data_IF_601009650334
#
_entry.id   IF_601009650334
#
_cell.length_a   1.000
_cell.length_b   1.000
_cell.length_c   1.000
_cell.angle_alpha   90.00
_cell.angle_beta   90.00
_cell.angle_gamma   90.00
#
_symmetry.space_group_name_H-M   'P 1'
#
loop_
_entity.id
_entity.type
_entity.pdbx_description
1 polymer ?
#
# COMPACT_ATOMS: atom_id res chain seq x y z
N UNK A 1 -14.98 22.65 -13.55
CA UNK A 1 -15.00 22.79 -12.08
C UNK A 1 -13.42 22.65 -12.22
N UNK A 2 -12.36 23.50 -12.19
CA UNK A 2 -10.82 23.48 -12.18
C UNK A 2 -10.14 22.44 -11.13
N UNK A 3 -9.58 21.62 -12.06
CA UNK A 3 -8.95 19.95 -11.48
C UNK A 3 -7.46 20.67 -10.23
N UNK A 4 -7.81 20.15 -9.13
CA UNK A 4 -6.93 20.69 -8.81
C UNK A 4 -5.09 20.05 -9.32
N UNK A 5 -4.28 21.35 -9.24
CA UNK A 5 -3.09 21.45 -9.55
C UNK A 5 -1.95 20.22 -9.39
N UNK A 6 -2.27 19.85 -8.57
CA UNK A 6 -1.14 18.69 -7.68
C UNK A 6 -2.63 17.17 -8.04
N UNK A 7 -3.03 17.11 -8.27
CA UNK A 7 -4.29 15.83 -8.89
C UNK A 7 -3.85 15.11 -9.50
N UNK A 8 -3.82 14.16 -9.39
CA UNK A 8 -4.10 13.06 -10.76
C UNK A 8 -5.03 12.11 -10.90
N UNK A 9 -6.03 12.09 -11.62
CA UNK A 9 -7.24 10.54 -11.28
C UNK A 9 -7.02 9.85 -11.88
N UNK A 10 -7.05 8.46 -11.95
CA UNK A 10 -7.36 7.44 -12.67
C UNK A 10 -8.27 7.18 -13.42
N UNK A 11 -8.37 6.21 -14.23
CA UNK A 11 -9.02 5.71 -15.27
C UNK A 11 -10.52 5.19 -14.40
N UNK A 12 -10.26 4.18 -12.90
CA UNK A 12 -10.79 3.32 -12.12
C UNK A 12 -11.40 4.56 -11.26
N UNK A 13 -10.92 5.64 -11.04
CA UNK A 13 -11.74 6.67 -9.91
C UNK A 13 -11.14 7.03 -9.08
N UNK A 14 -9.72 6.23 -9.15
CA UNK A 14 -8.61 6.35 -7.54
C UNK A 14 -8.09 7.77 -7.71
N UNK A 15 -7.46 8.43 -6.67
CA UNK A 15 -6.96 10.09 -7.00
C UNK A 15 -5.65 9.99 -6.34
N UNK A 16 -4.63 10.34 -6.70
CA UNK A 16 -3.56 10.30 -5.97
C UNK A 16 -2.96 11.65 -5.66
N UNK A 17 -2.23 12.54 -5.09
CA UNK A 17 -1.66 13.84 -5.35
C UNK A 17 0.19 13.83 -5.14
N UNK A 18 0.64 14.71 -6.08
CA UNK A 18 1.64 14.39 -6.26
C UNK A 18 2.08 16.40 -5.88
N UNK A 19 3.36 16.12 -4.49
CA UNK A 19 3.63 17.71 -4.00
C UNK A 19 4.91 17.62 -4.10
N UNK A 20 5.76 18.82 -4.29
CA UNK A 20 7.31 18.96 -3.77
C UNK A 20 6.91 19.90 -2.26
N UNK A 21 8.68 18.94 -1.16
CA UNK A 21 7.94 19.61 -0.19
C UNK A 21 9.31 21.23 -0.39
N UNK A 22 9.57 21.48 0.58
CA UNK A 22 10.27 22.93 0.88
C UNK A 22 11.37 22.63 0.56
N UNK A 23 11.92 20.92 0.71
CA UNK A 23 13.41 20.58 0.38
C UNK A 23 13.37 19.97 -0.34
N UNK A 24 12.75 20.46 -1.51
CA UNK A 24 12.65 19.92 -3.22
C UNK A 24 12.29 18.47 -3.21
N UNK A 25 12.23 17.74 -1.91
CA UNK A 25 11.40 16.34 -2.29
C UNK A 25 10.33 16.48 -2.70
N UNK A 26 9.97 15.35 -3.93
CA UNK A 26 8.64 14.96 -4.45
C UNK A 26 8.12 13.88 -3.58
N UNK A 27 6.69 14.46 -3.12
CA UNK A 27 6.14 13.41 -2.41
C UNK A 27 4.81 12.97 -3.13
N UNK A 28 4.17 11.49 -3.35
CA UNK A 28 3.11 11.20 -4.19
C UNK A 28 2.28 10.89 -2.90
N UNK A 29 1.48 11.58 -2.25
CA UNK A 29 0.45 10.58 -1.18
C UNK A 29 -0.96 9.96 -2.26
N UNK A 30 -0.82 8.59 -2.28
CA UNK A 30 -1.85 7.21 -2.43
C UNK A 30 -2.73 7.43 -1.54
N UNK A 31 -3.89 5.98 -1.72
CA UNK A 31 -4.24 5.80 -0.63
C UNK A 31 -3.61 4.89 -0.17
N UNK A 32 -3.69 4.34 1.43
CA UNK A 32 -3.25 3.98 2.31
C UNK A 32 -3.19 2.15 1.95
N UNK A 33 -4.13 1.99 1.64
CA UNK A 33 -5.04 0.38 1.97
C UNK A 33 -5.17 0.08 0.50
N UNK A 34 -4.50 0.69 -0.63
CA UNK A 34 -4.33 0.11 -2.07
C UNK A 34 -3.88 -0.57 -2.06
N UNK A 35 -4.53 -2.25 -2.69
CA UNK A 35 -3.86 -3.19 -3.20
C UNK A 35 -2.78 -3.01 -4.78
N UNK A 36 -3.18 -2.13 -5.57
CA UNK A 36 -2.15 -1.48 -6.50
C UNK A 36 -0.80 -1.16 -6.14
N UNK A 37 -1.10 -0.21 -4.63
CA UNK A 37 0.16 0.68 -3.93
C UNK A 37 1.12 -0.51 -3.53
N UNK A 38 0.66 -2.22 -3.19
CA UNK A 38 1.29 -3.12 -2.56
C UNK A 38 2.27 -3.83 -3.97
N UNK A 39 1.25 -4.49 -4.89
CA UNK A 39 1.65 -4.86 -6.09
C UNK A 39 2.86 -4.26 -6.75
N UNK A 40 2.66 -3.18 -7.02
CA UNK A 40 4.05 -2.12 -7.90
C UNK A 40 4.81 -1.98 -7.07
N UNK A 41 5.07 -2.43 -5.81
CA UNK A 41 6.02 -2.45 -5.08
C UNK A 41 6.03 -0.35 -4.88
N UNK A 42 5.47 0.21 -4.64
CA UNK A 42 5.01 1.59 -4.46
C UNK A 42 5.23 1.69 -2.79
N UNK A 43 4.79 0.79 -1.94
CA UNK A 43 4.84 1.04 -0.01
C UNK A 43 6.22 0.18 -0.06
N UNK A 44 7.42 0.58 -1.07
CA UNK A 44 8.49 0.27 -0.35
C UNK A 44 9.23 1.84 0.08
N UNK A 45 8.51 2.71 -0.67
CA UNK A 45 8.90 3.86 -0.64
C UNK A 45 8.19 5.02 0.39
N UNK A 46 7.18 4.41 1.52
CA UNK A 46 6.56 4.69 2.34
C UNK A 46 7.26 5.78 3.49
N UNK A 47 6.21 6.85 3.38
CA UNK A 47 7.50 7.57 4.16
C UNK A 47 6.41 7.00 5.67
N UNK A 48 7.45 7.22 7.10
CA UNK A 48 6.46 7.25 8.49
C UNK A 48 4.99 8.16 8.19
N UNK A 49 3.79 7.16 8.48
CA UNK A 49 3.00 7.90 8.25
C UNK A 49 2.39 7.90 9.62
N UNK A 50 1.29 9.14 9.67
CA UNK A 50 0.81 9.73 10.71
C UNK A 50 -0.51 8.87 11.17
N UNK A 51 -1.14 8.17 11.84
CA UNK A 51 -2.50 7.51 12.27
C UNK A 51 -3.48 8.57 11.85
N UNK A 52 -4.48 8.02 11.29
CA UNK A 52 -5.66 9.13 11.03
C UNK A 52 -5.34 10.00 9.46
N UNK A 53 -4.56 10.01 8.54
CA UNK A 53 -4.65 9.85 7.53
C UNK A 53 -5.17 9.23 6.41
N UNK A 54 -6.20 8.98 5.38
CA UNK A 54 -6.84 8.38 4.48
C UNK A 54 -5.22 8.19 3.33
N UNK A 55 -4.34 8.81 3.55
CA UNK A 55 -3.44 8.83 2.13
C UNK A 55 -1.82 8.06 2.97
N UNK A 56 -1.29 7.68 2.02
CA UNK A 56 0.32 7.11 2.33
C UNK A 56 0.92 8.07 1.75
N UNK A 57 2.13 9.16 2.28
CA UNK A 57 3.11 9.89 1.17
C UNK A 57 4.02 8.68 1.17
N UNK A 58 4.62 9.19 -0.11
CA UNK A 58 5.92 7.64 -0.86
C UNK A 58 6.59 9.21 -1.31
N UNK A 59 7.70 8.89 -0.65
CA UNK A 59 9.10 9.95 -0.81
C UNK A 59 10.41 9.24 -1.48
N UNK A 60 11.14 9.64 -2.28
CA UNK A 60 12.35 8.78 -2.89
C UNK A 60 12.18 8.05 -3.72
N UNK A 61 10.70 7.60 -4.24
CA UNK A 61 10.70 6.79 -5.43
C UNK A 61 10.87 7.25 -6.74
N UNK A 62 11.45 6.16 -7.74
CA UNK A 62 11.97 6.35 -9.01
C UNK A 62 10.40 6.86 -9.88
N UNK A 63 10.01 7.11 -10.63
CA UNK A 63 8.91 7.86 -11.99
C UNK A 63 8.18 6.15 -12.52
N UNK A 64 9.46 5.12 -12.53
CA UNK A 64 8.39 3.99 -12.77
C UNK A 64 7.40 3.32 -11.77
N UNK A 65 7.82 3.57 -10.89
CA UNK A 65 6.68 2.83 -9.97
C UNK A 65 5.29 3.87 -9.91
N UNK A 66 5.57 5.08 -10.14
CA UNK A 66 4.39 6.17 -9.83
C UNK A 66 3.48 5.74 -11.33
N UNK A 67 4.30 5.24 -12.22
CA UNK A 67 3.69 4.87 -14.14
C UNK A 67 3.28 3.41 -13.75
N UNK A 68 3.89 2.39 -12.74
CA UNK A 68 3.55 1.07 -12.19
C UNK A 68 2.08 0.97 -12.09
N UNK A 69 1.58 2.07 -10.48
CA UNK A 69 0.50 2.43 -9.84
C UNK A 69 -0.18 3.15 -10.68
N UNK A 70 -0.12 4.24 -11.85
CA UNK A 70 -1.10 4.24 -12.64
C UNK A 70 -1.89 3.54 -13.62
N UNK A 71 -0.43 2.82 -14.14
CA UNK A 71 -0.98 1.65 -14.86
C UNK A 71 -2.07 0.63 -14.00
N UNK A 72 -1.67 0.43 -12.93
CA UNK A 72 -2.55 -0.70 -11.55
C UNK A 72 -3.77 -0.27 -12.05
N UNK A 73 -4.46 1.34 -12.31
CA UNK A 73 -5.39 1.65 -12.01
C UNK A 73 -6.15 2.23 -13.35
N UNK A 74 -5.67 1.00 -14.46
CA UNK A 74 -6.20 1.80 -15.61
C UNK A 74 -5.46 2.61 -16.58
N UNK A 75 -4.48 3.37 -16.12
CA UNK A 75 -3.89 4.65 -16.44
C UNK A 75 -4.94 6.08 -16.00
N UNK A 76 -3.53 6.89 -16.64
CA UNK A 76 -4.16 7.93 -16.16
C UNK A 76 -5.38 8.69 -16.56
N UNK A 77 -6.11 9.00 -16.58
CA UNK A 77 -7.69 9.86 -16.87
C UNK A 77 -7.27 11.29 -17.42
N UNK A 78 -7.12 11.54 -15.90
CA UNK A 78 -6.73 13.54 -16.12
C UNK A 78 -5.71 13.78 -15.03
N UNK A 79 -4.47 14.83 -15.15
CA UNK A 79 -3.54 15.03 -14.39
C UNK A 79 -3.80 16.52 -14.65
N UNK A 80 -3.43 16.99 -13.24
CA UNK A 80 -2.80 18.64 -12.77
C UNK A 80 -1.72 18.80 -13.35
N UNK A 81 -1.40 19.58 -14.22
CA UNK A 81 -0.30 20.52 -14.35
C UNK A 81 0.93 20.45 -14.12
N UNK A 82 0.60 20.78 -12.94
CA UNK A 82 1.81 21.15 -11.49
C UNK A 82 2.21 19.50 -11.34
N UNK A 83 1.49 18.56 -11.12
CA UNK A 83 1.75 17.24 -10.91
C UNK A 83 2.31 16.60 -11.96
N UNK A 84 2.00 16.65 -13.19
CA UNK A 84 2.49 16.23 -14.29
C UNK A 84 3.86 16.78 -14.40
N UNK A 85 4.53 17.78 -14.29
CA UNK A 85 5.14 18.69 -13.94
C UNK A 85 6.35 18.18 -13.22
N UNK A 86 5.97 17.75 -11.69
CA UNK A 86 6.75 16.90 -10.85
C UNK A 86 7.12 15.56 -10.98
N UNK A 87 6.28 15.27 -12.05
CA UNK A 87 6.65 14.12 -12.21
C UNK A 87 7.59 13.57 -12.95
N UNK A 88 7.93 14.74 -14.20
CA UNK A 88 9.02 14.80 -15.02
C UNK A 88 9.88 14.80 -14.45
N UNK A 89 10.10 15.73 -12.87
CA UNK A 89 11.51 15.89 -12.23
C UNK A 89 11.97 14.56 -11.76
N UNK A 90 11.30 13.34 -11.39
CA UNK A 90 11.83 12.65 -10.62
C UNK A 90 12.33 11.48 -11.66
N UNK A 91 13.40 10.88 -10.65
CA UNK A 91 14.62 10.31 -11.04
C UNK A 91 14.37 8.87 -11.65
N UNK A 92 14.54 8.61 -12.63
CA UNK A 92 14.36 7.25 -13.36
C UNK A 92 14.82 6.22 -12.52
N UNK A 93 14.99 4.71 -12.67
CA UNK A 93 15.89 3.45 -11.82
C UNK A 93 16.71 3.57 -12.76
N UNK A 94 16.50 4.20 -14.23
CA UNK A 94 17.89 3.65 -15.20
C UNK A 94 19.09 4.58 -14.88
N UNK A 95 19.02 5.36 -14.00
CA UNK A 95 19.99 6.78 -13.42
C UNK A 95 20.79 6.69 -12.49
N UNK A 96 20.72 4.99 -11.61
CA UNK A 96 21.64 3.87 -11.45
C UNK A 96 22.63 3.64 -11.55
N UNK A 97 23.35 3.57 -12.70
CA UNK A 97 24.03 2.81 -13.58
C UNK A 97 25.19 3.12 -13.52
N UNK A 98 25.99 3.89 -12.73
CA UNK A 98 27.61 4.27 -12.09
C UNK A 98 28.05 4.48 -10.82
N UNK A 99 28.07 2.97 -10.15
CA UNK A 99 28.83 2.95 -9.11
C UNK A 99 28.63 1.41 -8.43
N UNK A 100 29.85 0.91 -8.05
CA UNK A 100 29.91 -0.69 -8.07
C UNK A 100 29.17 -0.97 -7.04
N UNK A 101 29.54 -3.11 -7.03
CA UNK A 101 30.67 -3.92 -6.73
C UNK A 101 30.03 -5.13 -7.40
N UNK A 102 30.96 -5.71 -8.05
CA UNK A 102 31.66 -7.16 -8.34
C UNK A 102 30.52 -8.60 -8.39
N UNK A 103 30.74 -8.65 -9.40
CA UNK A 103 31.37 -10.30 -9.71
C UNK A 103 30.61 -11.86 -8.92
N UNK A 104 29.86 -12.28 -9.44
CA UNK A 104 29.97 -13.85 -9.44
C UNK A 104 28.82 -14.09 -10.55
N UNK A 105 29.90 -15.05 -11.13
CA UNK A 105 29.14 -16.33 -12.74
C UNK A 105 28.17 -16.78 -11.72
N UNK A 106 27.17 -17.20 -12.92
CA UNK A 106 27.06 -18.28 -14.02
C UNK A 106 25.94 -18.72 -14.44
N UNK A 107 25.66 -18.91 -15.82
CA UNK A 107 25.13 -19.89 -16.30
C UNK A 107 24.69 -19.95 -18.02
N UNK A 108 25.50 -20.55 -18.42
CA UNK A 108 25.11 -20.18 -19.70
C UNK A 108 24.14 -21.06 -20.20
N UNK A 109 23.31 -20.45 -21.29
CA UNK A 109 22.84 -21.57 -22.24
C UNK A 109 22.27 -20.71 -23.44
N UNK A 110 22.86 -21.42 -24.60
CA UNK A 110 23.38 -21.26 -26.00
C UNK A 110 22.18 -20.40 -27.00
N UNK A 111 23.14 -19.86 -27.22
CA UNK A 111 22.91 -18.72 -28.77
C UNK A 111 23.05 -19.85 -29.47
N UNK A 112 22.05 -20.30 -30.38
CA UNK A 112 21.85 -20.61 -32.19
C UNK A 112 20.99 -19.80 -32.82
N UNK A 113 21.86 -19.13 -33.73
CA UNK A 113 21.76 -19.20 -34.92
C UNK A 113 20.59 -18.26 -35.77
N UNK A 114 20.63 -17.77 -36.08
CA UNK A 114 20.88 -17.11 -37.49
C UNK A 114 19.53 -17.00 -38.94
N UNK A 115 19.49 -15.73 -38.92
CA UNK A 115 19.23 -15.51 -40.49
C UNK A 115 17.72 -15.34 -41.03
N UNK A 116 17.77 -14.37 -41.81
CA UNK A 116 16.62 -14.25 -43.03
C UNK A 116 15.55 -13.30 -43.18
N UNK A 117 15.47 -12.20 -42.97
CA UNK A 117 14.21 -12.01 -44.35
C UNK A 117 12.81 -12.55 -44.55
N UNK A 118 11.56 -11.71 -44.39
CA UNK A 118 10.37 -11.97 -45.35
C UNK A 118 9.24 -11.78 -44.30
N UNK A 119 8.99 -10.34 -44.47
CA UNK A 119 7.15 -10.48 -44.35
C UNK A 119 6.24 -10.79 -45.28
N UNK A 120 5.81 -12.00 -45.05
CA UNK A 120 4.21 -12.25 -46.04
C UNK A 120 3.29 -11.52 -45.62
N UNK A 121 2.47 -11.15 -45.71
CA UNK A 121 1.05 -10.07 -45.76
C UNK A 121 0.14 -11.40 -45.73
N UNK A 122 -0.97 -10.83 -44.33
CA UNK A 122 -2.12 -11.68 -44.02
C UNK A 122 -2.93 -12.05 -44.76
N UNK A 123 -2.54 -13.76 -45.12
CA UNK A 123 -3.80 -14.52 -45.88
C UNK A 123 -4.81 -14.46 -45.04
N UNK A 124 -5.99 -14.48 -44.83
CA UNK A 124 -7.21 -14.93 -44.14
C UNK A 124 -7.39 -16.36 -44.60
N UNK A 125 -7.34 -17.24 -43.48
CA UNK A 125 -7.57 -18.66 -43.68
C UNK A 125 -8.84 -18.69 -43.02
N UNK A 126 -9.95 -19.17 -43.95
CA UNK A 126 -11.14 -19.10 -43.78
C UNK A 126 -11.23 -20.88 -42.50
N UNK A 127 -11.70 -20.75 -41.49
CA UNK A 127 -11.32 -21.60 -40.39
C UNK A 127 -11.02 -21.25 -38.99
N UNK A 128 -11.38 -20.40 -38.59
CA UNK A 128 -11.17 -20.00 -37.13
C UNK A 128 -12.43 -20.49 -36.40
N UNK A 129 -12.59 -21.47 -35.33
CA UNK A 129 -13.35 -21.71 -34.66
C UNK A 129 -13.85 -20.89 -33.68
N UNK A 130 -15.09 -20.50 -33.39
CA UNK A 130 -16.26 -19.73 -32.84
C UNK A 130 -15.54 -20.06 -31.52
N UNK A 131 -15.04 -18.85 -31.12
CA UNK A 131 -14.30 -18.93 -29.74
C UNK A 131 -15.87 -17.85 -28.96
N UNK A 132 -16.53 -19.02 -28.48
CA UNK A 132 -17.74 -18.97 -27.70
C UNK A 132 -17.29 -18.55 -26.36
N UNK A 133 -17.48 -17.32 -26.21
CA UNK A 133 -17.76 -16.13 -25.30
C UNK A 133 -18.62 -17.30 -23.66
N UNK A 134 -18.32 -18.29 -23.02
CA UNK A 134 -19.11 -18.74 -22.70
C UNK A 134 -18.80 -20.14 -21.82
N UNK A 135 -17.50 -20.07 -20.82
CA UNK A 135 -17.34 -21.18 -20.15
C UNK A 135 -16.45 -20.79 -18.91
N UNK A 136 -16.79 -20.99 -17.60
CA UNK A 136 -16.34 -20.37 -16.64
C UNK A 136 -14.65 -20.50 -16.56
N UNK A 137 -14.41 -19.43 -16.38
CA UNK A 137 -13.12 -19.78 -16.13
C UNK A 137 -12.86 -19.94 -14.43
N UNK A 138 -11.86 -21.07 -13.92
CA UNK A 138 -12.19 -21.14 -13.16
C UNK A 138 -11.78 -19.99 -11.94
N UNK A 139 -12.81 -19.76 -11.00
CA UNK A 139 -12.53 -19.00 -9.86
C UNK A 139 -12.21 -19.40 -8.90
N UNK A 140 -10.51 -18.51 -9.20
CA UNK A 140 -9.48 -19.41 -8.10
C UNK A 140 -10.36 -18.47 -6.62
N UNK A 141 -10.59 -19.10 -5.65
CA UNK A 141 -10.61 -18.86 -4.27
C UNK A 141 -9.81 -17.97 -3.42
N UNK A 142 -9.41 -16.63 -3.79
CA UNK A 142 -8.31 -15.93 -3.22
C UNK A 142 -8.71 -15.85 -2.14
N UNK A 143 -7.85 -16.47 -1.19
CA UNK A 143 -7.01 -16.48 -0.15
C UNK A 143 -7.45 -14.73 0.75
N UNK A 144 -8.59 -14.04 1.03
CA UNK A 144 -8.23 -12.64 1.69
C UNK A 144 -8.47 -12.78 3.29
N UNK A 145 -8.35 -13.60 4.06
CA UNK A 145 -8.19 -13.95 5.67
C UNK A 145 -6.56 -13.81 6.31
N UNK A 146 -5.96 -14.98 5.66
CA UNK A 146 -4.58 -15.30 5.82
C UNK A 146 -3.62 -13.80 5.93
N UNK A 147 -3.77 -13.01 4.82
CA UNK A 147 -2.75 -12.05 5.32
C UNK A 147 -3.44 -11.08 6.09
N UNK A 148 -4.78 -10.82 6.43
CA UNK A 148 -5.34 -10.12 7.42
C UNK A 148 -5.23 -10.49 8.77
N UNK A 149 -5.03 -12.05 9.11
CA UNK A 149 -5.04 -12.56 10.39
C UNK A 149 -2.99 -12.34 10.28
N UNK A 150 -2.17 -12.12 9.67
CA UNK A 150 -0.89 -11.97 9.84
C UNK A 150 -1.00 -10.75 10.55
N UNK A 151 -1.64 -9.34 9.57
CA UNK A 151 -1.58 -8.26 10.24
C UNK A 151 -2.03 -7.85 11.62
N UNK A 152 -3.04 -8.56 11.66
CA UNK A 152 -3.53 -8.62 12.77
C UNK A 152 -2.93 -9.28 14.19
N UNK A 153 -1.83 -10.23 13.86
CA UNK A 153 -0.97 -10.42 14.80
C UNK A 153 0.09 -10.00 15.35
N UNK A 154 0.44 -8.93 14.15
CA UNK A 154 1.41 -8.24 14.11
C UNK A 154 1.44 -7.24 14.81
N UNK A 155 -0.04 -6.55 14.09
CA UNK A 155 -1.01 -5.05 15.70
C UNK A 155 -1.00 -5.68 16.67
N UNK A 156 -1.11 -7.00 16.97
CA UNK A 156 -1.58 -7.35 18.57
C UNK A 156 -0.41 -7.35 19.47
N UNK A 157 0.42 -8.11 18.89
CA UNK A 157 1.80 -7.85 19.13
C UNK A 157 2.71 -6.62 19.61
N UNK A 158 2.15 -5.65 19.09
CA UNK A 158 2.60 -4.61 19.28
C UNK A 158 2.10 -3.48 20.16
N UNK A 159 0.61 -4.18 20.24
CA UNK A 159 -0.54 -3.87 21.75
C UNK A 159 -0.12 -4.48 22.87
N UNK A 160 0.55 -5.91 22.63
CA UNK A 160 0.86 -6.35 24.09
C UNK A 160 2.53 -6.14 24.45
N UNK A 161 3.09 -5.23 23.96
CA UNK A 161 4.33 -5.25 24.42
C UNK A 161 3.99 -3.51 25.34
N UNK A 162 5.55 -2.90 25.33
CA UNK A 162 5.71 -2.15 26.69
C UNK A 162 5.71 -0.81 25.43
N UNK A 163 4.87 0.43 26.65
CA UNK A 163 4.53 1.64 25.79
C UNK A 163 5.35 2.90 25.62
N UNK A 164 5.69 2.16 24.28
CA UNK A 164 7.06 3.37 23.63
C UNK A 164 7.33 3.78 22.77
N UNK A 165 7.33 5.11 23.23
CA UNK A 165 7.82 6.59 21.89
C UNK A 165 8.86 5.86 21.17
N UNK A 166 8.76 5.77 19.83
CA UNK A 166 10.21 5.82 19.13
C UNK A 166 11.36 5.06 19.70
N UNK A 167 11.15 3.58 20.23
CA UNK A 167 12.00 2.44 21.19
C UNK A 167 12.29 3.58 22.90
N UNK A 168 11.81 4.50 23.27
CA UNK A 168 11.72 4.92 24.56
C UNK A 168 10.79 4.72 25.34
N UNK A 169 10.92 4.73 26.60
CA UNK A 169 9.67 5.64 27.37
C UNK A 169 8.94 6.51 27.23
N UNK A 170 7.87 7.05 27.11
CA UNK A 170 7.67 8.44 27.06
C UNK A 170 7.90 9.29 28.24
N UNK A 171 8.20 10.90 28.13
CA UNK A 171 9.20 11.17 29.12
C UNK A 171 8.22 12.29 29.43
N UNK A 172 6.81 12.55 29.20
CA UNK A 172 6.08 13.80 29.35
C UNK A 172 4.97 13.15 29.14
N UNK A 173 3.93 13.61 29.70
CA UNK A 173 2.31 13.70 29.60
C UNK A 173 1.54 13.81 28.22
N UNK A 174 2.36 14.84 27.29
CA UNK A 174 1.66 14.57 26.06
C UNK A 174 2.29 13.31 25.42
N UNK A 175 3.51 12.85 25.42
CA UNK A 175 3.75 11.51 24.96
C UNK A 175 3.35 10.38 24.81
N UNK A 176 2.85 10.21 26.74
CA UNK A 176 2.38 9.10 26.96
C UNK A 176 0.74 9.45 26.22
N UNK A 177 -0.19 10.48 26.15
CA UNK A 177 -1.07 10.75 25.29
C UNK A 177 -0.97 9.72 23.98
N UNK A 178 0.00 10.80 23.47
CA UNK A 178 0.31 10.11 22.08
C UNK A 178 0.22 8.62 21.51
N UNK A 179 1.44 7.93 22.59
CA UNK A 179 1.53 6.62 22.80
C UNK A 179 -0.21 5.48 22.99
N UNK A 180 -0.47 6.30 23.64
CA UNK A 180 -2.19 6.10 24.09
C UNK A 180 -2.96 6.26 22.60
N UNK A 181 -2.81 6.93 21.83
CA UNK A 181 -3.67 7.52 20.72
C UNK A 181 -3.15 6.67 19.47
N UNK A 182 -2.14 6.51 19.27
CA UNK A 182 -0.86 5.42 18.11
C UNK A 182 -1.73 4.08 18.79
N UNK A 183 -1.70 3.42 19.40
CA UNK A 183 -2.17 1.99 19.97
C UNK A 183 -3.25 2.39 20.18
N UNK A 184 -4.57 2.95 20.31
CA UNK A 184 -6.18 3.31 19.84
C UNK A 184 -6.15 2.93 18.29
N UNK A 185 -5.57 3.91 17.36
CA UNK A 185 -5.53 3.43 16.46
C UNK A 185 -4.81 1.98 15.58
N UNK A 186 -4.05 1.63 15.97
CA UNK A 186 -3.77 0.22 15.83
C UNK A 186 -4.79 -0.77 15.86
N UNK A 187 -5.15 -0.68 17.19
CA UNK A 187 -6.30 -1.50 17.87
C UNK A 187 -7.44 -1.49 16.82
N UNK A 188 -7.82 -0.61 16.78
CA UNK A 188 -9.48 -0.10 15.92
C UNK A 188 -8.50 -0.67 14.56
N UNK A 189 -7.81 -0.21 13.70
CA UNK A 189 -7.25 -0.90 12.20
C UNK A 189 -7.44 -2.34 12.30
N UNK A 190 -6.97 -3.41 13.17
CA UNK A 190 -7.13 -4.81 13.83
C UNK A 190 -8.16 -5.03 13.56
N UNK A 191 -9.21 -4.46 13.86
CA UNK A 191 -10.40 -4.75 14.17
C UNK A 191 -11.51 -4.68 12.95
N UNK A 192 -11.16 -3.41 12.74
CA UNK A 192 -12.00 -3.13 11.41
C UNK A 192 -11.61 -4.04 10.48
N UNK A 193 -10.29 -4.40 9.89
CA UNK A 193 -9.93 -5.21 8.83
C UNK A 193 -10.57 -6.68 8.70
N UNK A 194 -10.64 -7.01 10.53
CA UNK A 194 -10.91 -8.31 10.23
C UNK A 194 -12.72 -8.17 10.56
N UNK A 195 -13.60 -7.71 10.76
CA UNK A 195 -14.62 -7.29 11.13
C UNK A 195 -15.02 -7.58 9.63
N UNK A 196 -14.09 -6.49 8.52
CA UNK A 196 -14.84 -6.20 7.21
C UNK A 196 -14.66 -7.69 6.44
N UNK A 197 -13.54 -8.64 6.76
CA UNK A 197 -13.09 -9.96 6.22
C UNK A 197 -14.16 -11.33 6.72
N UNK A 198 -14.35 -11.06 8.43
CA UNK A 198 -15.11 -12.22 8.12
C UNK A 198 -16.89 -11.61 8.32
N UNK A 199 -17.10 -11.87 6.74
CA UNK A 199 -18.34 -11.80 6.40
C UNK A 199 -18.93 -13.34 5.83
N UNK A 200 -20.29 -13.22 5.50
CA UNK A 200 -20.84 -14.79 5.07
C UNK A 200 -19.21 -15.52 4.18
N UNK A 201 -19.75 -16.95 4.77
CA UNK A 201 -19.10 -18.00 3.61
C UNK A 201 -17.65 -18.20 4.02
N UNK A 202 -17.60 -16.97 5.40
CA UNK A 202 -16.13 -16.78 5.92
C UNK A 202 -15.62 -18.17 7.04
N UNK A 203 -16.59 -18.63 7.61
CA UNK A 203 -16.47 -20.06 8.66
C UNK A 203 -16.13 -20.89 8.19
N UNK A 204 -16.02 -21.25 6.79
CA UNK A 204 -15.39 -22.92 5.55
C UNK A 204 -13.81 -22.38 5.89
N UNK A 205 -12.98 -21.00 6.36
CA UNK A 205 -11.80 -20.52 6.41
C UNK A 205 -10.88 -21.80 7.53
N UNK A 206 -10.16 -22.13 7.19
CA UNK A 206 -9.09 -22.70 8.43
C UNK A 206 -8.95 -22.28 9.48
N UNK A 207 -8.55 -20.93 9.28
CA UNK A 207 -8.45 -19.66 10.21
C UNK A 207 -9.21 -18.75 10.60
N UNK A 208 -10.50 -18.99 10.21
CA UNK A 208 -11.76 -18.35 10.99
C UNK A 208 -11.46 -18.24 12.40
N UNK A 209 -11.88 -19.05 13.10
CA UNK A 209 -11.88 -19.13 14.76
C UNK A 209 -10.79 -18.31 15.15
N UNK A 210 -9.25 -18.25 14.69
CA UNK A 210 -8.41 -17.28 15.42
C UNK A 210 -8.73 -15.81 14.73
N UNK A 211 -9.40 -15.73 13.37
CA UNK A 211 -9.70 -14.29 12.90
C UNK A 211 -10.97 -13.59 14.03
N UNK A 212 -11.66 -14.12 14.83
CA UNK A 212 -12.80 -13.88 15.65
C UNK A 212 -12.13 -13.98 16.72
N UNK A 213 -11.01 -14.88 16.99
CA UNK A 213 -10.09 -14.27 18.64
C UNK A 213 -9.38 -12.71 18.49
N UNK A 214 -8.54 -12.79 17.26
CA UNK A 214 -7.94 -12.12 17.13
C UNK A 214 -8.84 -10.69 16.95
N UNK A 215 -10.13 -10.55 16.55
CA UNK A 215 -10.89 -9.67 16.27
C UNK A 215 -11.70 -8.78 17.80
N UNK A 216 -11.69 -9.65 18.38
CA UNK A 216 -12.41 -9.72 19.35
C UNK A 216 -11.61 -8.73 20.98
N UNK A 217 -10.21 -8.98 20.39
CA UNK A 217 -8.93 -9.07 21.84
C UNK A 217 -8.66 -7.41 21.01
N UNK A 218 -9.02 -7.25 19.65
CA UNK A 218 -8.46 -5.56 19.35
C UNK A 218 -9.82 -4.92 19.44
N UNK A 219 -10.81 -5.57 19.62
CA UNK A 219 -11.70 -4.77 20.45
C UNK A 219 -11.61 -4.41 21.46
N UNK A 220 -11.50 -5.32 22.30
CA UNK A 220 -11.04 -5.12 23.66
C UNK A 220 -9.83 -3.82 23.82
N UNK A 221 -9.06 -3.77 23.25
CA UNK A 221 -7.95 -3.08 23.62
C UNK A 221 -8.48 -1.48 22.40
N UNK A 222 -9.48 -1.05 21.85
CA UNK A 222 -10.27 -0.13 21.31
C UNK A 222 -11.22 0.46 22.54
N UNK A 223 -11.94 -0.53 23.12
CA UNK A 223 -12.68 -0.08 24.68
C UNK A 223 -11.61 0.11 25.92
N UNK A 224 -10.33 -0.20 26.36
CA UNK A 224 -9.34 0.00 26.82
C UNK A 224 -8.95 1.91 26.42
N UNK A 225 -8.81 1.84 25.32
CA UNK A 225 -8.68 3.17 24.98
C UNK A 225 -9.07 4.46 24.87
N UNK A 226 -10.55 3.85 24.83
CA UNK A 226 -11.54 5.44 24.73
C UNK A 226 -11.70 6.25 25.92
N UNK A 227 -11.71 5.63 27.11
CA UNK A 227 -11.56 6.43 28.97
C UNK A 227 -10.59 7.32 28.45
N UNK A 228 -9.54 7.19 28.18
CA UNK A 228 -7.84 7.75 28.75
C UNK A 228 -7.90 8.99 27.33
N UNK A 229 -8.57 8.53 26.20
CA UNK A 229 -8.30 10.05 25.52
C UNK A 229 -9.40 11.04 25.72
N UNK A 230 -10.59 10.63 26.76
CA UNK A 230 -11.52 11.65 27.40
C UNK A 230 -11.50 12.11 28.74
N UNK A 231 -10.34 12.13 29.10
CA UNK A 231 -10.21 12.00 30.85
C UNK A 231 -8.71 12.59 31.22
N UNK A 232 -8.25 12.74 30.24
CA UNK A 232 -7.03 13.43 30.70
C UNK A 232 -6.94 15.12 30.79
N UNK A 233 -6.86 14.88 31.69
CA UNK A 233 -6.81 16.16 32.71
C UNK A 233 -5.19 16.36 33.02
N UNK A 234 -4.52 17.20 32.24
CA UNK A 234 -3.01 17.55 32.34
C UNK A 234 -3.12 17.75 33.93
N UNK A 235 -2.14 16.80 34.61
CA UNK A 235 -1.54 17.50 35.80
C UNK A 235 -0.67 18.31 36.12
N UNK A 236 -1.48 20.02 36.11
CA UNK A 236 -0.88 20.71 36.23
C UNK A 236 0.04 20.69 37.46
N UNK A 237 1.42 20.85 36.92
CA UNK A 237 2.61 20.65 37.60
C UNK A 237 2.66 22.05 38.35
N UNK A 238 2.50 21.81 39.73
CA UNK A 238 2.67 23.18 40.79
C UNK A 238 4.01 23.55 40.46
N UNK A 239 4.70 23.83 40.00
CA UNK A 239 5.96 24.53 40.35
C UNK A 239 6.26 26.07 39.55
#
# INVERSE_FOLDING_TARGET
MPIDPHRIACRDGVVFFVRERATGTIVVSALHDDAVSLSCGLSRYRAPHRPGEAYAEHTRMPVERVRAYAIGHGGVAEGGPVAIALLKKLRSEANKGTEGVASTAGFRAAAGGSGVAGRPEASAVPGAPDQRLGAGLPQVEVDVLTPEIIDARRFLAVLDGPHLLDGREPATDAEALRVWQNRGSIALRAYTSLAVRLGPGSERHPLYREAVALRDRALSHVRDTIPHTNTYTPHRQAG
#
